data_IF_263042596685
#
_entry.id   IF_263042596685
#
_cell.length_a   1.000
_cell.length_b   1.000
_cell.length_c   1.000
_cell.angle_alpha   90.00
_cell.angle_beta   90.00
_cell.angle_gamma   90.00
#
_symmetry.space_group_name_H-M   'P 1'
#
loop_
_entity.id
_entity.type
_entity.pdbx_description
1 polymer ?
#
# COMPACT_ATOMS: atom_id res chain seq x y z
N UNK A 1 -48.63 63.89 -6.43
CA UNK A 1 -47.92 63.68 -7.82
C UNK A 1 -46.41 63.47 -7.32
N UNK A 2 -45.74 62.24 -6.62
CA UNK A 2 -45.80 61.09 -6.62
C UNK A 2 -45.13 60.24 -5.66
N UNK A 3 -45.82 59.48 -4.54
CA UNK A 3 -44.65 58.66 -3.57
C UNK A 3 -44.56 57.92 -4.74
N UNK A 4 -42.91 57.50 -4.66
CA UNK A 4 -42.49 56.56 -5.63
C UNK A 4 -41.53 55.06 -4.33
N UNK A 5 -42.54 54.41 -4.16
CA UNK A 5 -42.71 53.30 -3.09
C UNK A 5 -41.38 52.33 -4.07
N UNK A 6 -40.30 52.25 -3.50
CA UNK A 6 -39.10 51.36 -3.69
C UNK A 6 -39.68 50.05 -3.14
N UNK A 7 -40.26 48.99 -3.38
CA UNK A 7 -40.33 47.88 -2.45
C UNK A 7 -38.85 47.00 -2.96
N UNK A 8 -37.87 46.75 -1.79
CA UNK A 8 -36.64 46.05 -1.24
C UNK A 8 -37.26 45.01 -1.70
N UNK A 9 -36.96 43.54 -2.27
CA UNK A 9 -37.21 42.56 -2.55
C UNK A 9 -36.91 41.39 -1.03
N UNK A 10 -37.72 41.02 -0.48
CA UNK A 10 -38.01 40.50 1.08
C UNK A 10 -37.32 38.70 1.15
N UNK A 11 -36.90 38.42 -0.26
CA UNK A 11 -36.37 37.27 -0.59
C UNK A 11 -34.42 36.97 -0.56
N UNK A 12 -33.91 37.74 -0.41
CA UNK A 12 -32.58 37.44 -1.33
C UNK A 12 -31.63 37.20 0.24
N UNK A 13 -31.94 38.06 1.20
CA UNK A 13 -30.72 37.68 2.55
C UNK A 13 -31.00 36.24 3.25
N UNK A 14 -32.36 35.77 3.35
CA UNK A 14 -32.75 34.66 3.89
C UNK A 14 -32.57 33.68 3.21
N UNK A 15 -32.60 33.53 1.96
CA UNK A 15 -32.29 32.60 1.36
C UNK A 15 -30.33 32.12 0.81
N UNK A 16 -30.11 33.19 0.90
CA UNK A 16 -28.54 33.66 1.05
C UNK A 16 -27.77 33.48 2.31
N UNK A 17 -28.70 33.36 3.35
CA UNK A 17 -28.18 32.81 4.71
C UNK A 17 -28.11 31.68 5.00
N UNK A 18 -29.29 30.92 4.31
CA UNK A 18 -29.57 29.78 4.66
C UNK A 18 -28.32 28.45 3.81
N UNK A 19 -28.59 29.38 2.18
CA UNK A 19 -27.54 28.64 1.49
C UNK A 19 -26.18 28.55 1.86
N UNK A 20 -25.26 29.95 2.58
CA UNK A 20 -24.37 29.81 3.23
C UNK A 20 -23.98 28.97 4.33
N UNK A 21 -24.88 28.20 5.02
CA UNK A 21 -25.39 27.65 6.36
C UNK A 21 -25.44 26.27 5.70
N UNK A 22 -25.45 26.06 4.87
CA UNK A 22 -25.88 24.36 4.12
C UNK A 22 -24.45 24.20 3.72
N UNK A 23 -23.57 24.84 2.43
CA UNK A 23 -22.69 25.21 2.61
C UNK A 23 -21.60 25.31 3.30
N UNK A 24 -21.64 25.84 4.47
CA UNK A 24 -20.78 25.65 5.55
C UNK A 24 -20.87 24.40 6.61
N UNK A 25 -21.79 23.60 6.82
CA UNK A 25 -22.32 22.56 6.89
C UNK A 25 -21.54 21.51 6.41
N UNK A 26 -21.78 21.18 5.12
CA UNK A 26 -21.28 20.64 4.15
C UNK A 26 -19.86 20.65 3.78
N UNK A 27 -19.33 21.70 4.22
CA UNK A 27 -17.94 22.19 4.49
C UNK A 27 -17.11 21.33 5.20
N UNK A 28 -17.77 21.23 6.74
CA UNK A 28 -17.43 21.11 7.84
C UNK A 28 -17.23 19.21 8.07
N UNK A 29 -18.27 18.63 7.56
CA UNK A 29 -18.59 17.52 7.36
C UNK A 29 -17.42 17.01 6.50
N UNK A 30 -16.98 17.46 5.45
CA UNK A 30 -15.64 16.89 4.36
C UNK A 30 -14.40 17.13 5.21
N UNK A 31 -14.68 18.22 5.85
CA UNK A 31 -13.13 18.30 6.58
C UNK A 31 -13.54 17.42 7.76
N UNK A 32 -13.92 17.32 8.45
CA UNK A 32 -13.96 15.98 9.15
C UNK A 32 -14.11 14.77 8.89
N UNK A 33 -14.55 14.44 7.83
CA UNK A 33 -14.36 13.40 6.79
C UNK A 33 -12.57 13.11 6.99
N UNK A 34 -12.42 13.98 6.11
CA UNK A 34 -10.84 14.09 5.47
C UNK A 34 -9.87 13.97 6.80
N UNK A 35 -10.57 14.77 7.98
CA UNK A 35 -9.69 14.15 9.01
C UNK A 35 -9.55 13.04 9.77
N UNK A 36 -10.52 12.46 9.77
CA UNK A 36 -10.78 11.08 10.24
C UNK A 36 -9.99 9.76 9.31
N UNK A 37 -10.18 9.99 8.39
CA UNK A 37 -9.63 9.56 7.20
C UNK A 37 -7.78 9.66 7.25
N UNK A 38 -7.42 10.60 7.48
CA UNK A 38 -6.13 10.91 7.21
C UNK A 38 -5.69 10.36 9.00
N UNK A 39 -6.10 10.50 9.86
CA UNK A 39 -5.74 9.61 11.08
C UNK A 39 -6.00 8.24 11.00
N UNK A 40 -7.06 7.98 10.45
CA UNK A 40 -7.04 5.87 10.34
C UNK A 40 -5.91 5.82 9.72
N UNK A 41 -5.62 6.63 8.52
CA UNK A 41 -4.37 6.08 7.21
C UNK A 41 -2.68 6.18 7.85
N UNK A 42 -2.81 7.29 8.89
CA UNK A 42 -1.58 7.11 9.98
C UNK A 42 -1.46 6.14 10.75
N UNK A 43 -2.46 5.77 11.27
CA UNK A 43 -2.77 4.66 12.47
C UNK A 43 -2.53 3.12 11.61
N UNK A 44 -2.97 2.68 10.82
CA UNK A 44 -2.69 1.64 9.42
C UNK A 44 -1.52 1.70 8.70
N UNK A 45 -0.53 3.07 9.38
CA UNK A 45 0.46 2.95 8.08
C UNK A 45 0.18 2.83 6.41
N UNK A 46 -0.68 3.69 6.06
CA UNK A 46 -0.97 3.50 5.03
C UNK A 46 -0.96 4.90 4.34
N UNK A 47 -0.42 5.20 3.30
CA UNK A 47 -0.17 6.43 2.49
C UNK A 47 -0.36 6.24 1.19
N UNK A 48 -1.16 7.52 0.84
CA UNK A 48 -1.77 7.67 -0.74
C UNK A 48 -1.80 8.74 -1.58
N UNK A 49 -0.60 8.20 -2.57
CA UNK A 49 -1.15 9.94 -3.80
C UNK A 49 -0.93 9.37 -4.76
N UNK A 50 -1.30 10.57 -5.77
CA UNK A 50 -1.97 10.24 -6.82
C UNK A 50 -0.58 11.26 -8.08
N UNK A 51 -0.88 10.37 -9.29
CA UNK A 51 -0.19 10.98 -10.11
C UNK A 51 -0.55 11.53 -11.43
N UNK A 52 -1.06 12.80 -12.05
CA UNK A 52 -1.21 13.37 -13.46
C UNK A 52 -0.13 12.86 -14.48
N UNK A 53 -0.20 11.57 -15.11
CA UNK A 53 0.78 12.40 -16.61
C UNK A 53 1.02 13.41 -17.13
N UNK A 54 -0.24 13.80 -17.80
CA UNK A 54 -0.35 14.92 -18.62
C UNK A 54 0.30 16.26 -18.38
N UNK A 55 0.30 16.13 -16.90
CA UNK A 55 0.11 17.71 -16.26
C UNK A 55 1.44 17.20 -15.51
N UNK A 56 2.12 16.10 -15.24
CA UNK A 56 2.72 16.03 -13.77
C UNK A 56 2.40 16.07 -12.46
N UNK A 57 1.42 16.29 -12.12
CA UNK A 57 0.51 16.85 -11.20
C UNK A 57 0.68 15.85 -10.24
N UNK A 58 1.61 15.79 -8.79
CA UNK A 58 1.77 14.69 -8.04
C UNK A 58 1.07 15.85 -7.17
N UNK A 59 0.05 14.39 -5.96
CA UNK A 59 -1.16 14.98 -4.82
C UNK A 59 -0.46 14.07 -3.67
N UNK A 60 0.30 14.69 -2.64
CA UNK A 60 0.15 13.26 -1.51
C UNK A 60 -0.84 13.28 -0.33
N UNK A 61 -0.96 12.38 0.35
CA UNK A 61 -1.84 12.62 1.65
C UNK A 61 -0.99 12.61 2.81
N UNK A 62 -1.02 12.93 4.10
CA UNK A 62 -0.07 13.78 4.65
C UNK A 62 0.99 12.68 5.52
N UNK A 63 -0.53 11.06 5.44
CA UNK A 63 0.17 9.92 5.58
C UNK A 63 1.38 9.24 4.48
N UNK A 64 1.20 10.06 3.28
CA UNK A 64 2.67 9.71 2.32
C UNK A 64 3.75 10.41 2.75
N UNK A 65 3.38 11.64 3.17
CA UNK A 65 4.79 12.05 3.25
C UNK A 65 5.24 11.64 4.36
N UNK A 66 4.67 11.08 5.43
CA UNK A 66 4.54 10.97 6.77
C UNK A 66 5.87 9.67 6.59
N UNK A 67 4.87 8.41 5.76
CA UNK A 67 5.85 7.35 5.43
C UNK A 67 7.04 6.82 4.84
N UNK A 68 7.14 8.43 3.54
CA UNK A 68 8.37 8.68 2.94
C UNK A 68 9.36 9.73 3.18
N UNK A 69 9.06 10.32 4.55
CA UNK A 69 9.86 10.95 5.47
C UNK A 69 9.82 12.09 4.84
N UNK A 70 9.30 12.67 3.75
CA UNK A 70 8.69 13.97 3.10
C UNK A 70 8.12 15.21 4.54
N UNK A 71 8.83 16.33 4.18
CA UNK A 71 8.02 17.55 4.90
C UNK A 71 6.92 17.83 4.31
N UNK A 72 5.99 17.72 5.32
CA UNK A 72 4.29 18.21 5.22
C UNK A 72 4.12 19.47 4.63
N UNK A 73 3.39 19.48 3.45
CA UNK A 73 2.87 20.52 3.18
C UNK A 73 3.73 20.70 1.94
N UNK A 74 4.98 20.08 1.55
CA UNK A 74 5.86 20.27 0.20
C UNK A 74 5.92 19.38 -0.46
N UNK A 75 4.92 19.52 -2.14
CA UNK A 75 4.87 18.04 -3.25
C UNK A 75 5.76 18.26 -3.97
N UNK A 76 6.97 17.26 -3.67
CA UNK A 76 8.12 17.16 -4.34
C UNK A 76 7.88 16.49 -5.66
N UNK A 77 9.39 16.76 -6.90
CA UNK A 77 8.56 15.99 -8.40
C UNK A 77 8.59 14.55 -7.81
N UNK A 78 7.66 13.66 -9.12
CA UNK A 78 7.74 12.29 -9.10
C UNK A 78 9.33 11.58 -9.06
N UNK A 79 10.09 12.26 -9.70
CA UNK A 79 11.52 11.66 -9.55
C UNK A 79 12.08 12.45 -8.23
N UNK A 80 11.89 12.92 -7.37
CA UNK A 80 12.57 12.97 -5.96
C UNK A 80 11.50 12.06 -5.29
N UNK A 81 10.54 11.49 -5.43
CA UNK A 81 9.77 10.61 -4.36
C UNK A 81 10.16 9.29 -5.10
N UNK A 82 10.52 9.07 -6.42
CA UNK A 82 11.01 7.63 -6.88
C UNK A 82 12.49 7.46 -6.03
N UNK A 83 13.29 8.49 -6.07
CA UNK A 83 14.49 8.43 -5.31
C UNK A 83 15.06 7.60 -4.16
N UNK A 84 13.42 7.51 -3.38
CA UNK A 84 12.87 7.20 -1.81
C UNK A 84 13.32 5.40 -2.20
N UNK A 85 13.07 5.06 -3.35
CA UNK A 85 13.21 3.28 -3.30
C UNK A 85 14.85 3.28 -4.07
N UNK A 86 15.28 3.99 -4.14
CA UNK A 86 16.85 3.50 -4.71
C UNK A 86 16.46 3.19 -6.15
N UNK A 87 17.75 3.32 -6.61
CA UNK A 87 17.81 3.08 -8.05
C UNK A 87 16.89 2.31 -8.81
N UNK A 88 17.32 1.18 -8.64
CA UNK A 88 16.51 -0.03 -9.04
C UNK A 88 14.94 0.40 -8.90
N UNK A 89 14.61 0.69 -7.56
CA UNK A 89 13.05 0.21 -7.34
C UNK A 89 12.68 1.78 -8.04
N UNK A 90 13.47 2.97 -8.41
CA UNK A 90 12.38 4.28 -8.51
C UNK A 90 12.85 3.78 -10.16
N UNK A 91 13.68 2.87 -11.10
CA UNK A 91 13.38 2.58 -12.80
C UNK A 91 12.28 1.77 -12.62
N UNK A 92 11.71 0.72 -12.02
CA UNK A 92 10.82 -0.22 -11.50
C UNK A 92 9.56 0.43 -11.17
N UNK A 93 9.17 1.71 -10.53
CA UNK A 93 8.17 2.54 -10.55
C UNK A 93 7.80 3.37 -10.97
N UNK A 94 8.91 3.98 -11.99
CA UNK A 94 8.48 4.70 -13.02
C UNK A 94 7.85 3.97 -14.19
N UNK A 95 8.40 2.48 -14.14
CA UNK A 95 7.96 1.72 -15.74
C UNK A 95 6.51 1.56 -15.23
N UNK A 96 6.34 1.51 -14.17
CA UNK A 96 4.88 0.56 -14.03
C UNK A 96 3.83 1.63 -13.97
N UNK A 97 4.21 2.98 -13.73
CA UNK A 97 3.38 4.40 -13.55
C UNK A 97 3.15 4.47 -15.32
N UNK A 98 4.33 4.24 -16.02
CA UNK A 98 3.96 4.84 -17.37
C UNK A 98 2.94 3.57 -17.72
N UNK A 99 3.16 2.32 -17.33
CA UNK A 99 2.18 1.35 -18.15
C UNK A 99 0.88 1.24 -17.69
N UNK A 100 0.85 1.87 -16.65
CA UNK A 100 -0.50 2.40 -16.09
C UNK A 100 -1.16 3.43 -16.56
N UNK A 101 -0.64 4.42 -16.51
CA UNK A 101 -1.41 5.51 -17.36
C UNK A 101 -1.50 5.40 -18.79
N UNK A 102 -1.06 4.44 -19.46
CA UNK A 102 -1.00 4.48 -20.91
C UNK A 102 -1.29 3.03 -21.34
N UNK A 103 -1.24 2.15 -20.44
CA UNK A 103 -2.08 0.54 -21.30
C UNK A 103 -3.19 0.41 -19.46
N UNK A 104 -3.25 0.83 -18.97
CA UNK A 104 -4.39 1.26 -17.72
C UNK A 104 -3.93 0.03 -17.02
N UNK A 105 -2.59 -0.81 -16.46
CA UNK A 105 -2.42 -2.12 -16.15
C UNK A 105 -1.85 -1.78 -14.40
N UNK A 106 -2.44 -2.51 -13.93
CA UNK A 106 -2.19 -2.09 -12.21
C UNK A 106 -0.90 -2.74 -11.72
N UNK A 107 -0.42 -2.25 -10.47
CA UNK A 107 0.66 -3.32 -10.31
C UNK A 107 0.57 -3.33 -8.73
N UNK A 108 1.77 -4.11 -8.18
CA UNK A 108 1.75 -4.53 -6.90
C UNK A 108 2.82 -5.04 -6.29
N UNK A 109 3.87 -4.35 -5.55
CA UNK A 109 5.17 -4.65 -5.32
C UNK A 109 5.81 -4.32 -3.98
N UNK A 110 6.56 -5.33 -3.31
CA UNK A 110 7.15 -4.85 -1.79
C UNK A 110 8.50 -4.61 -2.50
N UNK A 111 8.88 -2.95 -1.61
CA UNK A 111 9.78 -2.64 -2.30
C UNK A 111 10.27 -1.94 -1.26
N UNK A 112 12.23 -1.95 -0.89
CA UNK A 112 12.64 -1.27 0.30
C UNK A 112 12.68 0.43 -0.19
N UNK A 113 12.30 1.25 1.22
CA UNK A 113 12.35 2.61 1.21
C UNK A 113 13.21 3.25 2.07
N UNK A 114 13.83 4.12 1.61
CA UNK A 114 14.55 5.00 2.70
C UNK A 114 13.53 6.31 3.44
N UNK A 115 12.98 5.86 4.70
CA UNK A 115 11.77 6.83 5.16
C UNK A 115 12.44 8.02 5.98
N UNK A 116 13.59 8.02 5.45
CA UNK A 116 14.24 9.29 5.90
C UNK A 116 14.96 9.65 7.65
N UNK A 117 14.18 9.82 8.36
CA UNK A 117 14.48 10.08 9.72
C UNK A 117 13.58 9.11 10.37
N UNK A 118 12.84 8.26 9.79
CA UNK A 118 12.31 7.09 10.53
C UNK A 118 13.27 6.01 9.83
N UNK A 119 14.10 5.66 9.13
CA UNK A 119 14.89 4.45 9.08
C UNK A 119 14.36 3.92 7.82
N UNK A 120 15.00 2.79 7.45
CA UNK A 120 14.61 1.77 6.25
C UNK A 120 13.43 1.06 6.90
N UNK A 121 12.53 1.05 5.54
CA UNK A 121 11.66 0.31 5.83
C UNK A 121 10.92 -0.18 4.55
N UNK A 122 10.15 -1.06 4.87
CA UNK A 122 9.27 -1.82 3.14
C UNK A 122 8.34 -1.36 3.16
N UNK A 123 7.82 -1.09 1.79
CA UNK A 123 6.24 -0.67 1.47
C UNK A 123 6.08 -1.59 0.34
N UNK A 124 4.69 -1.43 0.99
CA UNK A 124 4.15 -2.63 -0.43
C UNK A 124 3.09 -1.34 -1.51
N UNK A 125 3.50 -1.17 -2.32
CA UNK A 125 3.25 -0.43 -3.31
C UNK A 125 2.17 -0.58 -4.22
N UNK A 126 1.09 -0.54 -4.46
CA UNK A 126 0.11 -0.51 -5.17
C UNK A 126 -0.75 0.28 -5.92
N UNK A 127 -0.30 0.41 -7.28
CA UNK A 127 -0.77 0.92 -8.30
C UNK A 127 -1.75 0.94 -9.39
N UNK A 128 -2.75 2.01 -9.36
CA UNK A 128 -4.00 1.27 -10.37
C UNK A 128 -4.21 2.58 -11.15
N UNK A 129 -4.61 2.57 -12.19
CA UNK A 129 -5.32 3.47 -13.24
C UNK A 129 -6.60 4.42 -12.38
N UNK A 130 -6.96 5.43 -12.38
CA UNK A 130 -8.17 5.77 -12.47
C UNK A 130 -8.73 5.70 -13.52
N UNK A 131 -10.02 4.94 -12.91
CA UNK A 131 -11.64 4.89 -14.01
C UNK A 131 -12.34 6.45 -14.64
N UNK A 132 -11.74 7.50 -13.55
CA UNK A 132 -12.79 8.41 -14.25
C UNK A 132 -11.80 9.51 -14.98
N UNK A 133 -10.36 9.39 -14.78
CA UNK A 133 -10.18 10.46 -15.52
C UNK A 133 -8.42 9.72 -15.89
N UNK A 134 -8.60 9.99 -17.53
CA UNK A 134 -7.31 8.96 -17.95
C UNK A 134 -5.95 9.57 -17.88
N UNK A 135 -4.94 8.83 -18.06
CA UNK A 135 -3.69 9.12 -17.70
C UNK A 135 -3.51 9.54 -16.36
N UNK A 136 -4.52 9.24 -15.12
CA UNK A 136 -4.28 9.53 -13.67
C UNK A 136 -3.96 8.18 -12.92
N UNK A 137 -2.95 8.02 -11.97
CA UNK A 137 -3.21 6.84 -11.38
C UNK A 137 -2.77 7.09 -9.91
N UNK A 138 -3.78 6.08 -9.30
CA UNK A 138 -3.44 6.64 -8.04
C UNK A 138 -2.73 5.43 -6.85
N UNK A 139 -2.41 6.02 -6.20
CA UNK A 139 -0.93 4.51 -5.37
C UNK A 139 -1.37 4.96 -4.23
N UNK A 140 -1.06 3.32 -3.51
CA UNK A 140 -1.70 3.24 -2.05
C UNK A 140 -0.09 2.73 -1.63
N UNK A 141 0.66 3.30 -1.02
CA UNK A 141 1.83 2.48 -0.01
C UNK A 141 1.03 2.00 1.64
N UNK A 142 1.61 0.61 1.89
CA UNK A 142 1.29 0.30 2.91
C UNK A 142 2.63 -0.18 4.15
N UNK A 143 3.52 0.28 5.02
CA UNK A 143 4.40 -0.18 5.75
C UNK A 143 4.10 -1.60 6.04
N UNK A 144 4.81 -2.76 5.37
CA UNK A 144 5.04 -4.46 5.46
C UNK A 144 6.51 -3.98 6.41
N UNK A 145 7.19 -3.35 6.60
CA UNK A 145 8.10 -4.01 7.23
C UNK A 145 8.29 -5.16 8.78
N UNK A 146 7.31 -4.99 9.48
CA UNK A 146 7.53 -6.00 10.43
C UNK A 146 7.00 -7.61 9.77
N UNK A 147 5.51 -7.22 9.01
CA UNK A 147 5.16 -8.35 8.38
C UNK A 147 6.48 -9.22 7.47
N UNK A 148 7.69 -8.26 6.96
CA UNK A 148 8.64 -8.17 5.89
C UNK A 148 9.56 -9.23 6.65
N UNK A 149 9.89 -8.53 7.81
CA UNK A 149 10.65 -8.92 9.17
C UNK A 149 11.18 -10.62 9.62
N UNK A 150 9.21 -10.54 9.95
CA UNK A 150 9.11 -11.67 10.17
C UNK A 150 9.09 -12.78 9.64
N UNK A 151 8.78 -12.78 8.08
CA UNK A 151 8.67 -13.55 7.27
C UNK A 151 10.32 -13.54 6.91
N UNK A 152 11.28 -13.07 7.08
CA UNK A 152 12.64 -13.28 6.44
C UNK A 152 13.54 -14.00 7.93
N UNK A 153 12.87 -13.55 9.29
CA UNK A 153 13.31 -14.61 10.18
C UNK A 153 13.20 -16.20 9.57
N UNK A 154 11.57 -15.97 9.38
CA UNK A 154 11.25 -17.26 8.95
C UNK A 154 11.84 -18.09 7.97
N UNK A 155 12.00 -17.65 7.11
CA UNK A 155 12.91 -18.64 6.24
C UNK A 155 14.32 -18.47 6.37
N UNK A 156 14.83 -17.71 7.07
CA UNK A 156 16.16 -18.12 7.81
C UNK A 156 16.27 -18.90 8.96
N UNK A 157 15.70 -19.12 9.76
CA UNK A 157 15.33 -20.01 10.34
C UNK A 157 14.96 -21.72 9.67
N UNK A 158 14.28 -21.74 8.58
CA UNK A 158 13.72 -22.98 7.90
C UNK A 158 14.83 -23.26 6.98
N UNK A 159 16.64 -22.07 6.38
CA UNK A 159 17.16 -22.81 5.88
C UNK A 159 17.93 -22.74 6.75
N UNK A 160 18.35 -22.29 8.10
CA UNK A 160 18.87 -23.05 8.79
C UNK A 160 18.85 -24.58 9.53
N UNK A 161 17.40 -24.87 9.72
CA UNK A 161 16.95 -26.42 10.06
C UNK A 161 17.57 -27.44 9.21
N UNK A 162 17.07 -26.81 7.60
CA UNK A 162 17.49 -27.77 6.36
C UNK A 162 18.56 -28.19 6.29
N UNK A 163 20.09 -27.04 6.47
CA UNK A 163 21.07 -26.94 6.53
C UNK A 163 22.07 -28.29 7.61
N UNK A 164 20.65 -27.90 8.95
CA UNK A 164 21.35 -28.89 10.06
C UNK A 164 20.92 -30.04 10.06
N UNK A 165 19.51 -30.02 9.58
CA UNK A 165 18.59 -31.77 9.56
C UNK A 165 19.65 -32.51 8.19
N UNK A 166 20.50 -31.75 7.12
CA UNK A 166 20.83 -32.34 5.90
C UNK A 166 21.86 -32.75 6.02
N UNK A 167 22.82 -32.39 6.67
CA UNK A 167 24.76 -32.21 7.35
C UNK A 167 24.12 -33.23 8.39
N UNK A 168 23.62 -33.29 9.63
CA UNK A 168 23.27 -34.40 10.44
C UNK A 168 22.97 -35.81 10.10
N UNK A 169 22.39 -35.82 8.59
CA UNK A 169 21.77 -37.06 8.57
C UNK A 169 20.45 -37.21 9.56
N UNK A 170 19.75 -36.28 9.77
CA UNK A 170 18.37 -36.70 9.90
C UNK A 170 17.11 -36.39 9.18
N UNK A 171 16.34 -37.30 8.89
CA UNK A 171 15.23 -37.41 8.79
C UNK A 171 14.11 -36.91 9.17
N UNK A 172 13.04 -36.75 8.67
CA UNK A 172 11.92 -35.72 9.39
C UNK A 172 10.68 -36.81 8.67
N UNK A 173 9.98 -37.29 9.41
CA UNK A 173 8.66 -37.57 9.44
C UNK A 173 7.08 -36.92 10.22
N UNK A 174 6.20 -36.74 9.40
CA UNK A 174 5.04 -36.72 10.05
C UNK A 174 4.10 -37.50 10.04
N UNK A 175 3.27 -37.81 11.22
CA UNK A 175 1.93 -38.83 11.41
C UNK A 175 0.98 -38.02 11.82
N UNK A 176 -0.35 -37.57 10.70
CA UNK A 176 -1.50 -37.12 10.67
C UNK A 176 -2.36 -38.15 10.93
N UNK A 177 -2.78 -37.92 12.56
CA UNK A 177 -3.66 -39.20 13.33
C UNK A 177 -4.75 -38.96 13.11
N UNK A 178 -5.38 -37.70 12.45
CA UNK A 178 -6.65 -37.24 12.58
C UNK A 178 -7.21 -37.51 11.54
N UNK A 179 -6.60 -37.85 10.41
CA UNK A 179 -7.22 -38.16 9.05
C UNK A 179 -6.85 -39.90 8.69
N UNK A 180 -8.48 -40.41 9.20
CA UNK A 180 -8.75 -41.74 8.70
C UNK A 180 -7.56 -43.03 9.89
N UNK A 181 -8.59 -44.37 10.19
CA UNK A 181 -8.23 -45.38 10.51
C UNK A 181 -6.48 -45.66 10.27
N UNK A 182 -5.99 -45.59 9.05
CA UNK A 182 -4.65 -45.62 8.41
C UNK A 182 -4.25 -44.33 8.35
N UNK A 183 -3.27 -43.77 9.27
CA UNK A 183 -2.54 -42.03 9.64
C UNK A 183 -1.73 -42.27 8.03
N UNK A 184 -1.93 -41.28 7.67
CA UNK A 184 -1.10 -40.28 6.78
C UNK A 184 0.25 -39.50 6.93
N UNK A 185 1.43 -40.61 6.45
CA UNK A 185 2.76 -40.88 6.94
C UNK A 185 3.13 -40.10 5.62
N UNK A 186 3.75 -38.79 6.49
CA UNK A 186 4.72 -38.27 5.24
C UNK A 186 6.24 -38.16 5.50
N UNK A 187 7.41 -38.54 4.73
CA UNK A 187 8.56 -38.08 4.64
C UNK A 187 9.13 -37.49 3.96
N UNK A 188 10.33 -36.49 4.97
CA UNK A 188 11.15 -36.05 3.78
C UNK A 188 12.13 -36.55 2.55
N UNK A 189 12.50 -35.79 1.76
CA UNK A 189 13.64 -35.96 0.86
C UNK A 189 15.38 -36.87 2.06
N UNK A 190 15.34 -36.72 3.00
CA UNK A 190 16.35 -37.07 4.04
C UNK A 190 16.45 -38.61 4.27
N UNK A 191 14.77 -38.72 5.18
CA UNK A 191 14.22 -39.91 5.14
C UNK A 191 13.96 -40.83 4.14
N UNK A 192 13.77 -40.37 3.23
CA UNK A 192 13.80 -41.84 1.41
C UNK A 192 15.09 -41.86 1.24
N UNK A 193 16.20 -40.91 1.68
CA UNK A 193 17.68 -41.42 1.41
C UNK A 193 18.37 -42.43 2.85
N UNK A 194 17.85 -42.22 3.91
CA UNK A 194 18.02 -42.77 4.67
C UNK A 194 18.05 -44.40 4.50
N UNK A 195 16.87 -44.90 4.11
CA UNK A 195 16.03 -45.79 4.02
C UNK A 195 16.52 -46.11 2.64
N UNK A 196 17.44 -45.65 1.73
CA UNK A 196 18.25 -46.37 0.71
C UNK A 196 16.84 -46.28 -0.42
N UNK A 197 15.61 -45.42 -0.26
CA UNK A 197 14.57 -45.77 -1.34
C UNK A 197 15.15 -44.37 -1.95
N UNK A 198 15.40 -44.57 -3.22
CA UNK A 198 15.10 -42.83 -3.91
C UNK A 198 13.78 -42.15 -3.84
N UNK A 199 13.40 -40.94 -3.15
CA UNK A 199 12.27 -40.54 -3.24
C UNK A 199 11.37 -40.53 -4.23
N UNK A 200 10.28 -41.50 -4.09
CA UNK A 200 9.13 -41.10 -5.08
C UNK A 200 9.24 -40.08 -4.82
N UNK A 201 9.03 -38.85 -5.48
CA UNK A 201 8.76 -37.65 -6.12
C UNK A 201 6.60 -38.08 -6.12
N UNK A 202 6.00 -37.48 -5.31
CA UNK A 202 4.65 -37.69 -5.36
C UNK A 202 4.10 -36.27 -6.46
N UNK A 203 3.10 -36.45 -7.31
CA UNK A 203 2.96 -35.53 -8.14
C UNK A 203 2.69 -34.23 -7.87
#
# INVERSE_FOLDING_TARGET
>A
MSESLLMGAPGSDGERAGMAAIVSAAHLALAQNARFLEHCSRLAGVGAWEWQADTERLTLSDSACDLLGLPLGQVPTLATLLQRFGPDGAAMLDAALQRAAADGQAWDVELPCDGGTAGRRVLRVVGRPDADEAGRVGVVMLDVTEPAAVRAELERTLERLALATHGGGIGVWDLDLQQSREGDLTWDDAMWRLHGEAGRGQP
#
